data_IF_576231977580
#
_entry.id   IF_576231977580
#
_cell.length_a   1.000
_cell.length_b   1.000
_cell.length_c   1.000
_cell.angle_alpha   90.00
_cell.angle_beta   90.00
_cell.angle_gamma   90.00
#
_symmetry.space_group_name_H-M   'P 1'
#
loop_
_entity.id
_entity.type
_entity.pdbx_description
1 polymer ?
#
# COMPACT_ATOMS: atom_id res chain seq x y z
N UNK A 1 -19.47 13.35 -6.28
CA UNK A 1 -19.53 12.56 -4.96
C UNK A 1 -18.36 12.91 -4.48
N UNK A 2 -18.20 13.03 -3.29
CA UNK A 2 -16.26 13.24 -2.93
C UNK A 2 -15.87 11.85 -2.73
N UNK A 3 -14.36 11.70 -3.46
CA UNK A 3 -13.50 10.50 -3.67
C UNK A 3 -13.21 10.79 -2.03
N UNK A 4 -13.25 9.35 -1.55
CA UNK A 4 -12.97 8.94 -0.23
C UNK A 4 -11.54 8.54 -0.46
N UNK A 5 -10.47 9.62 0.05
CA UNK A 5 -8.97 9.63 -0.02
C UNK A 5 -8.76 8.27 1.14
N UNK A 6 -9.03 8.50 2.39
CA UNK A 6 -9.02 7.53 3.52
C UNK A 6 -9.27 6.22 3.71
N UNK A 7 -10.36 5.53 2.63
CA UNK A 7 -10.67 4.47 2.51
C UNK A 7 -9.85 3.81 1.67
N UNK A 8 -9.51 4.70 0.27
CA UNK A 8 -8.75 4.10 -0.86
C UNK A 8 -7.37 4.16 -0.39
N UNK A 9 -6.53 4.72 0.27
CA UNK A 9 -5.19 4.53 1.11
C UNK A 9 -5.35 3.76 1.79
N UNK A 10 -6.41 3.22 3.24
CA UNK A 10 -6.70 2.07 3.94
C UNK A 10 -6.60 1.18 3.26
N UNK A 11 -7.25 0.74 2.02
CA UNK A 11 -7.45 -0.23 1.00
C UNK A 11 -6.27 -0.68 0.99
N UNK A 12 -5.26 -0.07 0.10
CA UNK A 12 -3.73 -0.24 -0.50
C UNK A 12 -2.92 -0.71 0.63
N UNK A 13 -2.96 0.12 1.70
CA UNK A 13 -1.64 0.32 2.43
C UNK A 13 -2.34 -1.67 3.35
N UNK A 14 -3.45 -2.06 3.45
CA UNK A 14 -4.44 -2.88 3.98
C UNK A 14 -3.86 -4.24 3.19
N UNK A 15 -3.07 -4.25 1.87
CA UNK A 15 -3.19 -5.02 1.03
C UNK A 15 -4.13 -5.51 0.04
N UNK A 16 -5.73 -4.41 0.37
CA UNK A 16 -6.92 -4.94 -0.53
C UNK A 16 -6.61 -4.06 -1.74
N UNK A 17 -5.42 -4.23 -2.64
CA UNK A 17 -5.22 -3.90 -3.87
C UNK A 17 -6.74 -3.45 -4.89
N UNK A 18 -7.24 -5.08 -4.94
CA UNK A 18 -7.91 -4.54 -5.62
C UNK A 18 -9.53 -3.50 -5.91
N UNK A 19 -9.29 -3.68 -4.83
CA UNK A 19 -10.24 -2.26 -4.61
C UNK A 19 -10.16 -0.92 -4.61
N UNK A 20 -8.62 -0.33 -5.00
CA UNK A 20 -8.45 0.55 -5.14
C UNK A 20 -7.78 1.10 -6.97
N UNK A 21 -8.27 -0.24 -7.86
CA UNK A 21 -7.34 -0.40 -9.08
C UNK A 21 -8.03 0.86 -9.64
N UNK A 22 -9.47 0.80 -9.73
CA UNK A 22 -10.19 2.62 -10.57
C UNK A 22 -9.83 3.41 -10.01
N UNK A 23 -9.36 3.09 -8.68
CA UNK A 23 -9.17 4.83 -8.31
C UNK A 23 -7.43 5.27 -8.91
N UNK A 24 -6.81 4.57 -9.50
CA UNK A 24 -5.13 4.80 -9.95
C UNK A 24 -5.41 5.88 -10.99
N UNK A 25 -5.04 6.58 -11.47
CA UNK A 25 -4.06 7.74 -12.56
C UNK A 25 -3.76 6.30 -13.35
N UNK A 26 -3.60 6.83 -14.79
CA UNK A 26 -2.89 6.02 -16.04
C UNK A 26 -1.31 6.05 -15.93
N UNK A 27 -1.22 7.41 -15.18
CA UNK A 27 0.67 7.71 -14.91
C UNK A 27 0.76 7.26 -13.62
N UNK A 28 -0.11 6.38 -12.72
CA UNK A 28 0.64 6.45 -11.42
C UNK A 28 1.56 6.37 -10.96
N UNK A 29 2.66 6.18 -10.05
CA UNK A 29 3.97 5.94 -9.70
C UNK A 29 3.98 5.43 -8.34
N UNK A 30 4.27 4.40 -7.74
CA UNK A 30 4.26 3.80 -6.82
C UNK A 30 5.91 3.65 -6.56
N UNK A 31 6.31 4.87 -5.28
CA UNK A 31 7.83 4.55 -5.34
C UNK A 31 7.98 3.89 -3.94
N UNK A 32 8.74 3.17 -3.89
CA UNK A 32 9.15 2.09 -3.00
C UNK A 32 11.03 2.57 -2.78
N UNK A 33 10.76 3.09 -1.82
CA UNK A 33 12.32 3.70 -1.37
C UNK A 33 13.36 2.16 -1.33
N UNK A 34 14.56 2.32 -1.52
CA UNK A 34 15.44 1.82 -1.95
C UNK A 34 15.64 0.23 -2.99
N UNK A 35 14.61 0.66 -3.62
CA UNK A 35 14.09 -0.41 -4.84
C UNK A 35 13.65 0.18 -6.02
N UNK A 36 13.03 1.53 -6.00
CA UNK A 36 12.84 2.35 -6.99
C UNK A 36 11.70 2.42 -7.22
N UNK A 37 11.42 2.90 -8.34
CA UNK A 37 10.02 3.33 -8.89
C UNK A 37 9.52 2.59 -9.96
N UNK A 38 7.90 2.24 -9.99
CA UNK A 38 7.14 1.35 -10.57
C UNK A 38 5.99 2.55 -11.09
N UNK A 39 6.20 2.60 -12.25
CA UNK A 39 5.32 3.43 -13.01
C UNK A 39 4.24 3.06 -14.07
N UNK A 40 2.96 3.72 -14.08
CA UNK A 40 1.67 3.61 -14.83
C UNK A 40 1.03 2.30 -14.45
N UNK A 41 -0.26 2.32 -14.96
CA UNK A 41 -0.97 2.02 -13.42
C UNK A 41 -1.32 0.19 -14.08
N UNK A 42 -0.51 0.27 -15.44
CA UNK A 42 -0.41 -1.66 -15.59
C UNK A 42 0.82 -1.99 -15.07
N UNK A 43 2.02 -1.59 -14.91
CA UNK A 43 2.64 -2.04 -13.83
C UNK A 43 2.66 -2.18 -12.38
N UNK A 44 1.81 -0.69 -12.31
CA UNK A 44 1.63 -0.93 -10.42
C UNK A 44 0.30 -2.15 -10.36
N UNK A 45 -0.93 -2.46 -11.14
CA UNK A 45 -1.84 -3.36 -10.65
C UNK A 45 -0.61 -4.45 -10.98
N UNK A 46 0.13 -5.23 -11.47
CA UNK A 46 0.72 -6.33 -11.99
C UNK A 46 1.63 -6.27 -10.88
N UNK A 47 2.46 -5.40 -9.72
CA UNK A 47 3.11 -5.55 -8.68
C UNK A 47 2.23 -5.90 -7.04
N UNK A 48 0.86 -4.94 -7.47
CA UNK A 48 -0.12 -5.43 -6.13
C UNK A 48 -0.39 -6.92 -6.68
N UNK A 49 -0.93 -7.46 -7.77
CA UNK A 49 -1.14 -8.48 -7.52
C UNK A 49 0.02 -10.18 -7.47
N UNK A 50 1.55 -9.43 -7.44
CA UNK A 50 2.54 -10.28 -7.23
C UNK A 50 2.47 -10.12 -5.92
N UNK A 51 2.33 -8.89 -5.31
CA UNK A 51 2.71 -8.87 -3.93
C UNK A 51 1.12 -9.66 -2.97
N UNK A 52 0.23 -9.60 -3.34
CA UNK A 52 -1.02 -10.51 -2.96
C UNK A 52 -0.97 -11.76 -3.04
N UNK A 53 -0.01 -12.31 -4.43
CA UNK A 53 0.20 -13.77 -4.37
C UNK A 53 0.97 -14.44 -3.44
N UNK A 54 2.12 -13.39 -3.21
CA UNK A 54 3.12 -14.03 -2.33
C UNK A 54 2.38 -13.74 -0.54
N UNK A 55 1.18 -12.91 -0.54
CA UNK A 55 0.80 -12.77 0.87
C UNK A 55 -0.21 -14.14 0.97
N UNK A 56 -0.57 -14.73 -0.14
CA UNK A 56 -1.88 -15.78 -0.02
C UNK A 56 -0.96 -17.00 0.35
N UNK A 57 0.14 -17.25 0.22
CA UNK A 57 1.40 -18.13 1.05
C UNK A 57 1.39 -18.21 2.18
N UNK A 58 1.41 -17.16 2.83
CA UNK A 58 1.56 -16.59 4.26
C UNK A 58 0.75 -17.39 4.87
N UNK A 59 0.89 -18.04 6.46
CA UNK A 59 0.19 -18.50 7.26
C UNK A 59 -0.47 -17.37 7.77
N UNK A 60 -0.36 -16.32 8.34
CA UNK A 60 -0.96 -14.96 8.84
C UNK A 60 0.16 -13.28 8.46
N UNK A 61 -1.20 -12.73 8.50
CA UNK A 61 -0.68 -11.37 8.26
C UNK A 61 -1.78 -10.47 8.92
N UNK A 62 -0.96 -9.56 10.40
CA UNK A 62 -1.76 -9.47 11.67
C UNK A 62 -0.92 -7.93 11.52
N UNK A 63 -1.89 -6.87 11.58
CA UNK A 63 -1.61 -5.31 11.71
C UNK A 63 -1.78 -5.37 13.22
N UNK A 64 -0.42 -4.81 13.40
CA UNK A 64 -0.27 -4.55 15.10
C UNK A 64 -0.29 -3.19 15.18
N UNK A 65 -0.66 -2.50 14.44
CA UNK A 65 -0.75 -0.86 14.26
C UNK A 65 -1.31 -0.60 12.93
N UNK A 66 -2.45 0.29 12.34
CA UNK A 66 -2.59 1.19 11.36
C UNK A 66 -3.24 2.31 11.74
N UNK A 67 -2.71 3.65 11.04
CA UNK A 67 -3.34 5.11 11.50
C UNK A 67 -3.40 5.16 10.55
N UNK A 68 -4.22 6.29 10.14
CA UNK A 68 -4.61 6.91 8.63
C UNK A 68 -4.49 8.78 8.98
N UNK A 69 -4.18 9.44 8.31
CA UNK A 69 -4.98 10.50 8.33
C UNK A 69 -5.02 10.89 6.70
N UNK A 70 -6.28 11.66 6.11
CA UNK A 70 -6.49 11.55 5.09
C UNK A 70 -7.12 13.62 4.55
N UNK A 71 -6.71 13.66 3.97
CA UNK A 71 -7.20 15.16 3.20
C UNK A 71 -7.60 14.94 1.72
N UNK A 72 -8.20 15.85 0.69
CA UNK A 72 -8.90 15.63 -0.34
C UNK A 72 -7.27 15.28 -1.47
N UNK A 73 -6.38 15.84 -1.11
CA UNK A 73 -5.15 15.58 -2.38
C UNK A 73 -3.73 14.87 -1.23
N UNK A 74 -3.77 14.10 -0.29
CA UNK A 74 -2.81 13.89 0.52
C UNK A 74 -3.48 13.14 1.61
N UNK A 75 -2.89 11.58 1.67
CA UNK A 75 -3.46 10.71 2.70
C UNK A 75 -2.01 9.96 3.34
N UNK A 76 -2.43 10.09 4.31
CA UNK A 76 -0.66 9.01 5.21
C UNK A 76 -1.41 7.91 5.96
N UNK A 77 -0.59 6.49 5.66
CA UNK A 77 -0.99 5.50 6.28
C UNK A 77 0.14 5.16 7.18
N UNK A 78 -0.05 4.97 8.45
CA UNK A 78 0.74 4.53 9.14
C UNK A 78 0.54 3.34 9.85
N UNK A 79 1.54 2.16 9.68
CA UNK A 79 1.56 0.99 9.79
C UNK A 79 2.71 -0.14 10.25
N UNK A 80 2.31 -1.34 11.25
CA UNK A 80 3.41 -1.32 11.67
C UNK A 80 2.00 -3.86 11.63
N UNK A 81 2.79 -4.50 11.08
CA UNK A 81 2.54 -5.73 10.30
C UNK A 81 3.41 -6.48 10.84
N UNK A 82 2.52 -7.50 11.18
CA UNK A 82 3.34 -9.05 11.58
C UNK A 82 3.08 -10.27 10.19
N UNK A 83 3.95 -10.26 9.73
CA UNK A 83 3.87 -11.18 8.69
C UNK A 83 4.58 -12.87 8.90
N UNK A 84 3.70 -13.91 9.04
CA UNK A 84 4.12 -15.44 9.92
C UNK A 84 4.01 -15.98 8.16
N UNK A 85 5.15 -16.83 7.88
CA UNK A 85 5.73 -17.79 7.07
C UNK A 85 4.70 -19.06 7.07
N UNK A 86 4.60 -19.97 6.43
CA UNK A 86 4.68 -21.43 6.75
C UNK A 86 5.26 -22.03 7.05
N UNK A 87 6.17 -22.42 6.94
CA UNK A 87 7.62 -22.58 7.64
C UNK A 87 7.87 -21.56 9.34
N UNK A 88 6.98 -21.25 9.69
CA UNK A 88 7.35 -20.20 11.06
C UNK A 88 7.88 -19.11 10.85
N UNK A 89 8.82 -18.69 10.12
CA UNK A 89 9.46 -17.88 10.18
C UNK A 89 8.78 -15.93 9.89
N UNK A 90 8.88 -15.36 10.94
CA UNK A 90 8.19 -14.37 11.26
C UNK A 90 9.07 -12.69 10.74
N UNK A 91 8.43 -11.92 10.35
CA UNK A 91 8.40 -10.42 9.42
C UNK A 91 8.05 -9.45 9.93
N UNK A 92 8.43 -8.42 10.70
CA UNK A 92 8.04 -7.31 11.49
C UNK A 92 8.08 -5.99 10.42
N UNK A 93 7.34 -5.43 9.97
CA UNK A 93 7.41 -4.36 9.03
C UNK A 93 6.85 -3.12 9.57
N UNK A 94 7.73 -2.21 9.94
CA UNK A 94 6.76 -0.82 10.34
C UNK A 94 6.75 0.13 8.83
N UNK A 95 6.28 1.18 8.52
CA UNK A 95 5.85 1.28 6.86
C UNK A 95 4.59 2.44 7.56
N UNK A 96 5.27 3.49 6.19
CA UNK A 96 4.37 4.86 5.86
C UNK A 96 3.92 4.86 4.58
N UNK A 97 3.16 5.07 4.21
CA UNK A 97 2.42 4.88 2.78
C UNK A 97 1.76 6.07 2.90
N UNK A 98 2.50 7.34 1.71
CA UNK A 98 1.94 8.62 0.88
C UNK A 98 1.09 8.61 -0.04
N UNK A 99 0.07 8.91 -0.50
CA UNK A 99 -0.61 9.00 -1.25
C UNK A 99 -0.90 10.41 -1.66
N UNK A 100 -0.36 11.09 -3.07
CA UNK A 100 -1.00 12.05 -3.68
C UNK A 100 -2.23 11.92 -4.44
N UNK A 101 -3.57 12.49 -4.35
CA UNK A 101 -4.91 12.59 -5.51
C UNK A 101 -4.65 13.79 -6.15
N UNK A 102 -5.14 13.38 -7.83
CA UNK A 102 -5.72 14.32 -8.54
C UNK A 102 -6.95 15.32 -8.39
N UNK A 103 -7.08 16.11 -8.84
CA UNK A 103 -8.54 16.85 -8.75
C UNK A 103 -9.40 16.52 -9.09
N UNK A 104 -9.41 14.82 -9.94
CA UNK A 104 -10.60 13.79 -9.98
C UNK A 104 -10.96 12.70 -9.17
N UNK A 105 -9.90 13.22 -7.84
CA UNK A 105 -9.64 11.95 -6.65
C UNK A 105 -9.07 10.46 -6.86
N UNK A 106 -8.05 10.71 -8.45
CA UNK A 106 -7.42 9.42 -8.48
C UNK A 106 -5.99 9.64 -7.93
N UNK A 107 -5.47 8.59 -7.97
CA UNK A 107 -4.11 8.48 -7.01
C UNK A 107 -2.95 8.76 -8.15
N UNK A 108 -2.50 9.29 -7.94
CA UNK A 108 -0.92 9.65 -8.83
C UNK A 108 0.02 9.43 -8.37
N UNK A 109 0.52 9.42 -7.12
CA UNK A 109 2.25 9.10 -6.98
C UNK A 109 1.44 8.65 -5.61
N UNK A 110 2.17 7.20 -4.96
CA UNK A 110 2.62 6.20 -3.62
C UNK A 110 3.72 6.56 -3.36
N UNK A 111 4.40 6.83 -2.50
CA UNK A 111 5.74 6.52 -1.64
C UNK A 111 5.59 5.45 -0.53
N UNK A 112 6.01 4.29 -0.56
CA UNK A 112 6.02 3.78 0.51
C UNK A 112 7.65 4.02 1.31
N UNK A 113 7.74 3.96 2.40
CA UNK A 113 8.70 3.81 3.27
C UNK A 113 9.05 2.54 4.22
N UNK A 114 9.15 1.17 4.23
CA UNK A 114 9.17 0.19 4.86
C UNK A 114 10.95 -0.19 5.73
N UNK A 115 10.72 -0.74 6.95
CA UNK A 115 11.61 -1.08 7.39
C UNK A 115 10.97 -2.56 8.04
N UNK A 116 11.89 -3.27 7.89
CA UNK A 116 12.29 -4.39 8.68
C UNK A 116 12.41 -4.23 10.25
N UNK A 117 11.70 -4.52 11.15
CA UNK A 117 12.12 -4.76 12.59
C UNK A 117 12.80 -6.08 13.06
N UNK A 118 13.57 -5.91 14.17
CA UNK A 118 13.75 -7.11 14.95
C UNK A 118 13.10 -7.71 15.54
N UNK A 119 12.81 -9.36 15.23
CA UNK A 119 11.41 -9.86 16.20
C UNK A 119 11.97 -9.76 17.35
#
# INVERSE_FOLDING_TARGET
MAVDTRQISESFSGHRFTETFEHLAPDVRWVLLDHGAIEGKDAVVAACDQSAAAMAELASVAFRRFNSVAGDRLAVVDAEARYESADGSVSVVSSADIYEFDDRGLVTTIVSYAVELDA
#
